data_IF_327166600640
#
_entry.id   IF_327166600640
#
_cell.length_a   1.000
_cell.length_b   1.000
_cell.length_c   1.000
_cell.angle_alpha   90.00
_cell.angle_beta   90.00
_cell.angle_gamma   90.00
#
_symmetry.space_group_name_H-M   'P 1'
#
loop_
_entity.id
_entity.type
_entity.pdbx_description
1 polymer ?
#
# COMPACT_ATOMS: atom_id res chain seq x y z
N UNK A 1 -38.38 -9.85 -14.14
CA UNK A 1 -37.14 -9.25 -14.13
C UNK A 1 -36.10 -9.89 -14.26
N UNK A 2 -34.91 -9.95 -14.55
CA UNK A 2 -33.49 -10.82 -14.98
C UNK A 2 -33.15 -9.97 -13.67
N UNK A 3 -32.46 -11.18 -13.26
CA UNK A 3 -31.19 -10.32 -11.78
C UNK A 3 -29.87 -10.06 -12.60
N UNK A 4 -29.66 -8.76 -12.19
CA UNK A 4 -28.62 -7.98 -13.09
C UNK A 4 -27.24 -9.49 -11.65
N UNK A 5 -26.27 -9.43 -13.08
CA UNK A 5 -25.24 -10.71 -11.95
C UNK A 5 -24.92 -9.73 -11.06
N UNK A 6 -24.51 -10.74 -10.08
CA UNK A 6 -23.46 -10.15 -8.99
C UNK A 6 -22.15 -9.13 -9.74
N UNK A 7 -21.88 -8.08 -9.31
CA UNK A 7 -20.11 -8.19 -9.66
C UNK A 7 -19.46 -8.48 -9.49
N UNK A 8 -18.69 -8.55 -10.20
CA UNK A 8 -17.13 -9.69 -9.70
C UNK A 8 -16.44 -9.29 -8.53
N UNK A 9 -15.54 -9.69 -8.24
CA UNK A 9 -14.43 -9.37 -7.60
C UNK A 9 -14.12 -8.40 -7.68
N UNK A 10 -13.61 -7.01 -6.70
CA UNK A 10 -12.94 -5.91 -7.44
C UNK A 10 -11.61 -5.97 -7.10
N UNK A 11 -11.08 -5.47 -8.22
CA UNK A 11 -9.47 -5.66 -8.88
C UNK A 11 -8.68 -4.62 -7.51
N UNK A 12 -7.70 -5.17 -6.50
CA UNK A 12 -7.37 -4.19 -5.87
C UNK A 12 -5.89 -4.15 -6.01
N UNK A 13 -5.13 -3.09 -6.45
CA UNK A 13 -3.45 -2.80 -5.88
C UNK A 13 -3.67 -2.06 -4.18
N UNK A 14 -2.75 -2.72 -3.90
CA UNK A 14 -2.38 -2.72 -2.16
C UNK A 14 -0.91 -2.41 -2.39
N UNK A 15 -1.05 -0.41 -1.90
CA UNK A 15 0.59 -0.07 -1.03
C UNK A 15 0.44 -0.21 0.16
N UNK A 16 1.54 -1.13 0.82
CA UNK A 16 1.46 -1.04 1.94
C UNK A 16 2.65 -0.83 2.61
N UNK A 17 3.32 -0.47 3.92
CA UNK A 17 4.67 -0.53 4.85
C UNK A 17 4.75 -1.44 5.87
N UNK A 18 3.32 -2.65 5.84
CA UNK A 18 4.16 -3.68 6.46
C UNK A 18 4.01 -3.84 7.80
N UNK A 19 2.77 -3.05 8.46
CA UNK A 19 2.71 -3.15 9.62
C UNK A 19 1.69 -4.27 9.89
N UNK A 20 1.91 -4.55 11.49
CA UNK A 20 0.58 -5.69 11.64
C UNK A 20 -0.56 -5.72 11.49
N UNK A 21 -1.50 -4.43 11.74
CA UNK A 21 -2.36 -4.32 10.77
C UNK A 21 -2.57 -4.10 9.55
N UNK A 22 -1.53 -3.82 8.84
CA UNK A 22 -1.56 -4.07 7.16
C UNK A 22 -1.15 -5.33 6.75
N UNK A 23 -0.54 -6.13 7.55
CA UNK A 23 -0.33 -8.01 7.36
C UNK A 23 -1.79 -8.10 7.25
N UNK A 24 -2.75 -7.92 8.62
CA UNK A 24 -4.06 -8.24 8.65
C UNK A 24 -5.21 -7.23 7.69
N UNK A 25 -5.27 -6.83 6.90
CA UNK A 25 -5.85 -5.93 6.12
C UNK A 25 -5.75 -6.61 4.66
N UNK A 26 -4.28 -7.10 4.37
CA UNK A 26 -3.83 -7.39 3.18
C UNK A 26 -4.06 -9.21 3.53
N UNK A 27 -4.15 -10.09 4.66
CA UNK A 27 -4.77 -10.99 4.86
C UNK A 27 -5.80 -10.86 4.37
N UNK A 28 -6.91 -10.49 4.84
CA UNK A 28 -8.45 -10.11 5.03
C UNK A 28 -8.63 -9.76 3.07
N UNK A 29 -7.83 -8.88 2.55
CA UNK A 29 -8.32 -8.51 1.23
C UNK A 29 -7.50 -10.04 0.27
N UNK A 30 -6.67 -10.81 0.80
CA UNK A 30 -6.49 -12.18 0.01
C UNK A 30 -7.70 -13.31 0.36
N UNK A 31 -8.06 -13.21 1.19
CA UNK A 31 -8.94 -14.30 1.80
C UNK A 31 -10.57 -14.07 1.74
N UNK A 32 -10.56 -12.82 1.17
CA UNK A 32 -12.28 -12.00 0.98
C UNK A 32 -12.60 -12.70 -0.55
N UNK A 33 -13.34 -13.17 -1.02
CA UNK A 33 -13.90 -13.88 -2.21
C UNK A 33 -14.19 -12.53 -2.68
N UNK A 34 -14.67 -11.59 -2.63
CA UNK A 34 -15.09 -10.14 -3.24
C UNK A 34 -14.08 -9.36 -3.52
N UNK A 35 -12.50 -9.32 -3.10
CA UNK A 35 -11.58 -8.80 -3.73
C UNK A 35 -10.30 -9.75 -3.99
N UNK A 36 -9.91 -9.03 -5.27
CA UNK A 36 -8.87 -9.48 -6.14
C UNK A 36 -7.47 -8.75 -6.19
N UNK A 37 -6.88 -9.13 -5.35
CA UNK A 37 -5.36 -8.71 -5.09
C UNK A 37 -4.56 -8.58 -6.61
N UNK A 38 -4.71 -7.51 -7.13
CA UNK A 38 -3.79 -8.48 -8.51
C UNK A 38 -2.81 -7.55 -8.84
N UNK A 39 -1.46 -6.54 -7.46
CA UNK A 39 -0.78 -6.14 -7.54
C UNK A 39 0.18 -5.37 -6.41
N UNK A 40 1.27 -5.74 -5.27
CA UNK A 40 1.23 -4.82 -4.27
C UNK A 40 2.59 -3.71 -4.30
N UNK A 41 2.27 -2.62 -4.21
CA UNK A 41 3.53 -2.14 -3.75
C UNK A 41 3.98 -1.80 -2.61
N UNK A 42 5.27 -1.72 -2.11
CA UNK A 42 5.66 -1.61 -0.98
C UNK A 42 6.00 -0.34 -0.73
N UNK A 43 5.94 0.33 0.74
CA UNK A 43 6.34 1.76 0.56
C UNK A 43 7.00 1.42 2.04
N UNK A 44 7.65 2.55 3.01
CA UNK A 44 8.09 2.56 4.21
C UNK A 44 7.13 3.42 5.31
N UNK A 45 7.38 3.41 6.48
CA UNK A 45 6.64 3.81 7.49
C UNK A 45 6.74 3.34 8.90
N UNK A 46 5.55 2.34 9.06
CA UNK A 46 6.04 1.50 10.06
C UNK A 46 7.03 0.73 10.18
N UNK A 47 7.63 -0.05 9.93
CA UNK A 47 8.96 -0.33 9.19
C UNK A 47 10.08 0.27 8.21
N UNK A 48 11.65 -0.47 7.73
CA UNK A 48 12.15 0.20 6.58
C UNK A 48 11.48 -1.17 5.26
N UNK A 49 11.26 -0.09 4.18
CA UNK A 49 11.16 -0.63 3.47
C UNK A 49 11.31 -2.40 2.87
N UNK A 50 12.49 -2.62 2.94
CA UNK A 50 12.86 -4.44 3.21
C UNK A 50 12.01 -4.91 3.98
N UNK A 51 11.82 -4.14 5.44
CA UNK A 51 10.96 -5.69 6.15
C UNK A 51 9.49 -5.21 5.87
N UNK A 52 9.13 -3.61 5.63
CA UNK A 52 7.69 -4.17 5.45
C UNK A 52 7.55 -5.41 3.77
N UNK A 53 8.83 -5.30 2.82
CA UNK A 53 8.41 -6.48 1.84
C UNK A 53 9.13 -7.71 2.20
N UNK A 54 9.23 -8.53 3.60
CA UNK A 54 9.24 -9.13 4.31
C UNK A 54 7.88 -9.85 4.45
N UNK A 55 7.36 -8.91 5.17
CA UNK A 55 6.17 -8.91 5.70
C UNK A 55 4.94 -9.19 4.74
N UNK A 56 4.98 -8.90 3.41
CA UNK A 56 4.47 -9.03 2.21
C UNK A 56 4.47 -10.26 1.93
N UNK A 57 5.91 -10.68 1.68
CA UNK A 57 6.25 -12.07 1.42
C UNK A 57 5.73 -12.80 2.63
N UNK A 58 5.73 -12.97 3.68
CA UNK A 58 4.92 -13.93 4.19
C UNK A 58 3.48 -14.12 4.88
N UNK A 59 2.82 -12.85 4.18
CA UNK A 59 1.51 -13.13 3.91
C UNK A 59 0.95 -13.85 2.93
N UNK A 60 1.48 -13.02 2.15
CA UNK A 60 1.42 -13.86 0.50
C UNK A 60 1.42 -15.81 0.92
N UNK A 61 2.81 -15.96 1.06
CA UNK A 61 3.46 -17.19 1.55
C UNK A 61 2.31 -18.51 2.19
N UNK A 62 1.96 -17.65 3.15
CA UNK A 62 0.57 -17.69 4.11
C UNK A 62 -0.98 -17.78 3.49
N UNK A 63 -1.26 -17.13 2.92
CA UNK A 63 -2.55 -17.05 1.55
C UNK A 63 -1.92 -17.53 0.80
N UNK A 64 -1.03 -18.80 0.13
CA UNK A 64 -0.81 -19.42 -0.92
C UNK A 64 -0.95 -18.77 -1.99
N UNK A 65 -0.51 -17.29 -1.98
CA UNK A 65 -1.15 -16.37 -3.35
C UNK A 65 0.63 -15.91 -4.30
N UNK A 66 1.42 -16.84 -4.41
CA UNK A 66 2.69 -16.17 -4.60
C UNK A 66 2.78 -15.90 -6.32
N UNK A 67 1.59 -15.94 -6.64
CA UNK A 67 1.42 -15.51 -8.11
C UNK A 67 1.25 -13.99 -8.43
N UNK A 68 1.01 -13.05 -7.32
CA UNK A 68 0.66 -11.59 -7.21
C UNK A 68 1.87 -10.89 -7.32
N UNK A 69 2.21 -10.22 -8.05
CA UNK A 69 3.58 -9.21 -8.44
C UNK A 69 3.37 -8.05 -7.04
N UNK A 70 4.70 -8.13 -6.23
CA UNK A 70 5.32 -7.51 -5.46
C UNK A 70 6.09 -6.38 -6.26
N UNK A 71 6.04 -5.51 -5.63
CA UNK A 71 7.26 -4.39 -6.08
C UNK A 71 7.74 -3.32 -4.89
N UNK A 72 8.80 -3.25 -4.84
CA UNK A 72 9.60 -2.09 -4.26
C UNK A 72 9.38 -0.20 -4.92
N UNK A 73 8.62 0.67 -3.57
CA UNK A 73 8.54 1.50 -3.84
C UNK A 73 9.54 2.66 -3.26
N UNK A 74 9.28 3.68 -2.81
CA UNK A 74 9.88 4.93 -2.02
C UNK A 74 10.58 4.35 -0.76
N UNK A 75 11.65 4.45 0.25
CA UNK A 75 12.48 4.02 0.93
C UNK A 75 12.52 5.05 2.10
N UNK A 76 12.29 6.34 1.57
CA UNK A 76 12.70 7.39 2.56
C UNK A 76 11.19 8.57 1.94
N UNK A 77 10.82 9.80 2.59
CA UNK A 77 9.50 10.93 2.17
C UNK A 77 10.57 11.00 0.87
N UNK A 78 9.03 12.01 0.15
CA UNK A 78 9.72 12.90 -1.05
C UNK A 78 9.98 14.41 -0.55
N UNK A 79 9.29 14.33 0.31
CA UNK A 79 9.96 16.08 1.10
C UNK A 79 11.08 16.00 1.77
N UNK A 80 11.44 16.96 2.95
CA UNK A 80 11.46 16.96 4.05
C UNK A 80 12.02 15.65 4.84
N UNK A 81 12.69 15.23 5.36
CA UNK A 81 12.91 14.17 6.47
C UNK A 81 11.94 14.15 7.44
N UNK A 82 10.87 13.93 7.49
CA UNK A 82 10.15 13.87 8.75
C UNK A 82 10.21 13.78 10.15
N UNK A 83 9.75 14.36 10.89
CA UNK A 83 9.94 14.23 12.70
C UNK A 83 9.78 13.41 13.22
N UNK A 84 8.73 12.43 12.42
CA UNK A 84 8.34 10.99 12.81
C UNK A 84 9.51 9.88 12.08
N UNK A 85 9.72 8.96 13.46
CA UNK A 85 10.64 7.96 12.89
C UNK A 85 9.70 6.63 12.37
N UNK A 86 10.28 5.87 12.41
CA UNK A 86 9.29 4.21 11.76
C UNK A 86 8.48 4.18 13.63
N UNK A 87 7.67 3.29 13.10
CA UNK A 87 6.76 2.90 14.17
C UNK A 87 7.08 1.78 14.92
N UNK A 88 8.38 1.47 14.83
CA UNK A 88 8.50 -0.30 15.34
C UNK A 88 8.40 -0.17 16.87
N UNK A 89 7.89 0.28 17.56
CA UNK A 89 7.59 0.58 19.13
C UNK A 89 6.25 0.40 19.23
N UNK A 90 4.99 0.39 18.04
CA UNK A 90 4.08 -0.31 18.09
C UNK A 90 3.94 -1.73 17.01
N UNK A 91 4.78 -1.72 15.88
CA UNK A 91 4.85 -3.01 14.78
C UNK A 91 5.83 -3.67 15.43
N UNK A 92 6.90 -3.58 15.95
CA UNK A 92 8.00 -4.60 16.48
C UNK A 92 8.94 -3.94 15.46
N UNK A 93 10.26 -4.79 15.10
CA UNK A 93 11.18 -4.33 14.16
C UNK A 93 11.33 -5.21 13.44
N UNK A 94 10.53 -6.29 13.02
CA UNK A 94 10.18 -6.98 12.39
C UNK A 94 8.56 -6.85 11.62
N UNK A 95 7.83 -5.67 12.05
CA UNK A 95 6.48 -5.44 11.56
C UNK A 95 5.51 -6.20 11.77
N UNK A 96 5.92 -7.41 12.34
CA UNK A 96 4.89 -8.37 12.93
C UNK A 96 4.95 -8.97 14.52
N UNK A 97 4.88 -7.37 15.20
CA UNK A 97 4.55 -7.46 16.63
C UNK A 97 6.29 -8.31 17.31
N UNK A 98 7.23 -8.77 16.86
CA UNK A 98 8.51 -9.44 17.18
C UNK A 98 7.86 -11.12 17.03
N UNK A 99 7.34 -11.31 15.85
CA UNK A 99 6.57 -12.84 15.76
C UNK A 99 6.69 -12.78 14.39
N UNK A 100 7.21 -12.54 13.48
CA UNK A 100 7.46 -12.36 11.35
C UNK A 100 8.61 -14.18 11.88
N UNK A 101 9.43 -14.23 12.78
CA UNK A 101 10.85 -15.54 12.73
C UNK A 101 9.65 -16.67 12.20
N UNK A 102 7.89 -16.45 12.62
CA UNK A 102 7.21 -17.76 12.77
C UNK A 102 6.66 -17.78 11.09
N UNK A 103 6.75 -17.04 10.64
CA UNK A 103 6.14 -17.10 9.09
C UNK A 103 7.68 -17.31 8.13
N UNK A 104 7.77 -18.24 7.15
CA UNK A 104 7.95 -18.32 6.06
C UNK A 104 7.79 -16.87 4.74
N UNK A 105 8.99 -16.43 4.31
CA UNK A 105 8.85 -15.56 3.33
C UNK A 105 8.38 -16.62 1.46
N UNK A 106 8.07 -17.88 1.85
CA UNK A 106 7.75 -18.56 0.75
C UNK A 106 9.24 -18.43 -0.17
N UNK A 107 10.49 -17.98 0.18
CA UNK A 107 11.35 -17.72 -0.84
C UNK A 107 10.93 -16.83 -1.62
N UNK A 108 10.21 -15.58 -1.75
CA UNK A 108 9.44 -15.33 -2.65
C UNK A 108 10.20 -13.67 -2.99
N UNK A 109 10.75 -13.49 -3.81
CA UNK A 109 11.50 -11.66 -4.16
C UNK A 109 10.48 -11.37 -5.17
N UNK A 110 10.66 -9.63 -4.79
CA UNK A 110 9.96 -8.56 -5.48
C UNK A 110 10.14 -8.97 -7.29
N UNK A 111 9.36 -8.09 -8.10
CA UNK A 111 9.66 -8.12 -9.52
C UNK A 111 10.70 -6.96 -9.29
N UNK A 112 11.01 -7.10 -10.84
CA UNK A 112 12.58 -6.15 -11.18
C UNK A 112 11.15 -4.67 -11.32
N UNK A 113 10.48 -4.82 -11.71
CA UNK A 113 9.66 -3.57 -11.73
C UNK A 113 9.89 -2.93 -10.46
N UNK A 114 9.86 -1.57 -10.74
CA UNK A 114 9.19 -0.29 -9.16
C UNK A 114 8.17 -0.05 -9.13
N UNK A 115 8.06 0.13 -7.64
CA UNK A 115 6.44 0.10 -7.52
C UNK A 115 5.47 1.40 -8.80
N UNK A 116 6.19 2.62 -9.04
CA UNK A 116 5.74 3.23 -10.23
C UNK A 116 5.61 2.45 -10.79
N UNK A 117 6.76 1.90 -11.91
CA UNK A 117 6.15 0.98 -12.83
C UNK A 117 5.30 -0.11 -12.96
N UNK A 118 5.01 -0.97 -11.82
CA UNK A 118 4.14 -1.89 -11.61
C UNK A 118 2.63 -1.14 -11.87
N UNK A 119 2.60 -0.31 -10.81
CA UNK A 119 1.33 0.80 -11.24
C UNK A 119 1.41 1.13 -12.50
N UNK A 120 1.86 1.74 -12.89
CA UNK A 120 1.78 2.23 -14.52
C UNK A 120 1.51 1.30 -15.52
N UNK A 121 1.71 0.07 -15.04
CA UNK A 121 1.49 -0.78 -16.22
C UNK A 121 0.29 -1.81 -15.51
N UNK A 122 0.01 -1.93 -14.56
CA UNK A 122 -1.73 -2.61 -14.24
C UNK A 122 -2.83 -1.84 -14.30
N UNK A 123 -2.12 -0.43 -14.23
CA UNK A 123 -3.66 0.74 -14.47
C UNK A 123 -3.81 0.98 -16.49
N UNK A 124 -2.26 1.10 -16.89
CA UNK A 124 -2.86 0.76 -18.02
C UNK A 124 -3.06 -0.75 -18.89
N UNK A 125 -3.23 -1.24 -18.41
CA UNK A 125 -3.74 -2.73 -18.70
C UNK A 125 -4.94 -3.06 -18.69
N UNK A 126 -5.69 -2.30 -17.67
CA UNK A 126 -6.74 -2.20 -17.12
C UNK A 126 -7.86 -0.56 -16.74
N UNK A 127 -7.90 0.07 -17.43
CA UNK A 127 -7.97 1.75 -17.03
C UNK A 127 -9.74 1.67 -16.49
N UNK A 128 -9.75 2.52 -15.28
CA UNK A 128 -11.27 2.69 -14.59
C UNK A 128 -11.68 1.28 -14.19
N UNK A 129 -10.73 0.37 -13.98
CA UNK A 129 -11.13 -0.71 -13.08
C UNK A 129 -10.68 -0.86 -12.00
N UNK A 130 -9.52 -0.62 -11.55
CA UNK A 130 -9.07 -0.83 -10.83
C UNK A 130 -8.68 0.04 -9.18
N UNK A 131 -9.10 -0.36 -7.85
CA UNK A 131 -9.15 0.31 -6.85
C UNK A 131 -7.64 0.48 -5.99
N UNK A 132 -6.96 1.55 -5.92
CA UNK A 132 -5.62 1.48 -5.41
C UNK A 132 -5.80 2.34 -3.82
N UNK A 133 -5.54 0.80 -3.08
CA UNK A 133 -5.44 1.36 -2.01
C UNK A 133 -4.31 1.59 -1.17
N UNK A 134 -4.16 2.45 -0.38
CA UNK A 134 -3.49 2.91 0.10
C UNK A 134 -2.92 2.34 1.77
N UNK A 135 -2.35 1.94 2.53
CA UNK A 135 -1.99 1.51 4.04
C UNK A 135 -1.03 2.27 4.67
N UNK A 136 0.12 2.82 3.48
CA UNK A 136 0.52 3.26 4.32
C UNK A 136 1.32 5.04 4.14
N UNK A 137 2.33 5.72 4.38
CA UNK A 137 2.73 6.41 3.68
C UNK A 137 2.86 6.48 2.29
N UNK A 138 2.28 8.24 1.95
CA UNK A 138 2.47 8.17 0.14
C UNK A 138 2.98 8.29 -0.54
N UNK A 139 4.25 8.15 -0.04
CA UNK A 139 5.53 8.31 -0.89
C UNK A 139 5.70 7.58 -2.29
N UNK A 140 5.26 6.00 -2.28
CA UNK A 140 5.54 5.33 -3.55
C UNK A 140 4.71 5.93 -4.64
N UNK A 141 3.01 6.20 -4.17
CA UNK A 141 2.28 6.74 -4.89
C UNK A 141 2.53 8.14 -5.49
N UNK A 142 3.16 8.79 -4.77
CA UNK A 142 3.25 10.11 -5.07
C UNK A 142 4.46 10.76 -5.74
N UNK A 143 5.50 9.60 -5.63
CA UNK A 143 6.63 9.33 -6.86
C UNK A 143 5.90 8.46 -8.27
N UNK A 144 5.22 7.42 -8.38
CA UNK A 144 4.65 6.96 -9.21
C UNK A 144 3.17 8.15 -10.45
N UNK A 145 3.02 9.12 -9.58
CA UNK A 145 1.95 10.58 -9.96
C UNK A 145 2.79 11.14 -10.70
N UNK A 146 3.65 11.52 -10.13
CA UNK A 146 5.20 12.57 -10.74
C UNK A 146 5.72 12.04 -12.30
N UNK A 147 6.08 10.49 -12.03
CA UNK A 147 6.43 10.37 -13.49
C UNK A 147 5.09 10.06 -14.29
N UNK A 148 4.18 9.76 -13.84
CA UNK A 148 2.87 9.34 -14.65
C UNK A 148 1.86 9.80 -14.53
N UNK A 149 1.22 10.74 -14.39
CA UNK A 149 0.05 11.61 -13.99
C UNK A 149 -1.22 10.90 -14.42
N UNK A 150 -1.23 10.25 -15.77
CA UNK A 150 -2.50 9.66 -16.08
C UNK A 150 -2.59 8.44 -15.24
N UNK A 151 -2.03 7.62 -14.33
CA UNK A 151 -2.55 6.89 -13.49
C UNK A 151 -3.56 7.81 -12.52
N UNK A 152 -3.82 9.05 -12.32
CA UNK A 152 -5.31 9.00 -11.60
C UNK A 152 -6.27 9.45 -12.55
N UNK A 153 -6.00 9.28 -14.09
CA UNK A 153 -7.33 9.23 -15.16
C UNK A 153 -7.34 7.46 -15.06
N UNK A 154 -6.67 7.00 -14.68
CA UNK A 154 -7.44 5.48 -15.25
C UNK A 154 -7.26 4.60 -14.00
N UNK A 155 -7.41 4.94 -12.42
CA UNK A 155 -7.19 4.26 -11.46
C UNK A 155 -9.03 4.62 -11.42
N UNK A 156 -9.79 3.42 -10.87
CA UNK A 156 -11.35 3.54 -10.75
C UNK A 156 -11.72 4.56 -9.67
N UNK A 157 -11.18 3.99 -8.22
CA UNK A 157 -11.32 4.58 -6.83
C UNK A 157 -9.82 4.47 -6.28
N UNK A 158 -9.83 5.59 -5.14
CA UNK A 158 -8.57 5.82 -4.38
C UNK A 158 -8.95 5.70 -3.03
N UNK A 159 -8.32 4.66 -2.66
CA UNK A 159 -9.32 4.44 -1.25
C UNK A 159 -7.38 4.22 -0.11
N UNK A 160 -7.54 5.62 0.56
CA UNK A 160 -6.12 6.47 1.67
C UNK A 160 -6.77 5.91 3.47
N UNK A 161 -5.56 5.22 3.60
CA UNK A 161 -5.68 5.08 5.03
C UNK A 161 -5.00 5.96 5.64
N UNK A 162 -5.67 7.29 5.85
CA UNK A 162 -4.38 8.15 6.56
C UNK A 162 -5.08 9.44 6.81
N UNK A 163 -4.92 10.51 7.43
CA UNK A 163 -5.32 11.72 7.81
C UNK A 163 -5.90 11.51 9.26
N UNK A 164 -6.40 12.85 9.82
CA UNK A 164 -7.21 13.31 10.86
C UNK A 164 -7.97 14.33 10.84
N UNK A 165 -9.94 14.06 10.79
CA UNK A 165 -10.18 15.13 10.80
C UNK A 165 -11.10 15.21 11.50
N UNK A 166 -11.18 17.07 11.86
CA UNK A 166 -12.03 17.10 13.58
C UNK A 166 -11.71 16.44 14.52
N UNK A 167 -10.42 16.06 14.42
CA UNK A 167 -9.86 14.95 15.77
C UNK A 167 -8.43 15.78 15.63
N UNK A 168 -7.71 15.26 17.31
CA UNK A 168 -5.88 15.17 16.83
C UNK A 168 -5.33 13.81 16.23
N UNK A 169 -4.67 13.98 16.21
CA UNK A 169 -3.45 13.19 14.93
C UNK A 169 -3.14 12.11 15.96
N UNK A 170 -2.23 10.67 15.45
CA UNK A 170 -1.58 9.88 16.57
C UNK A 170 -0.53 9.81 16.69
N UNK A 171 0.47 10.41 15.39
CA UNK A 171 2.04 9.90 15.76
C UNK A 171 2.46 11.89 15.96
N UNK A 172 1.48 13.01 15.81
CA UNK A 172 1.62 13.89 16.18
C UNK A 172 0.23 14.76 16.75
N UNK A 173 0.28 15.93 17.57
CA UNK A 173 -1.08 16.53 17.56
C UNK A 173 -2.07 16.74 16.77
N UNK A 174 -1.72 16.81 15.47
CA UNK A 174 -2.61 17.52 14.33
C UNK A 174 -1.79 16.52 13.27
N UNK A 175 -0.81 15.63 13.36
CA UNK A 175 -0.18 14.64 12.31
C UNK A 175 -0.73 12.49 12.46
N UNK A 176 -1.65 12.55 11.37
CA UNK A 176 -1.83 11.28 11.35
C UNK A 176 -0.55 10.68 11.24
N UNK A 177 -0.30 9.20 11.36
CA UNK A 177 1.22 8.42 10.95
C UNK A 177 1.66 8.42 9.34
N UNK A 178 0.52 8.24 8.72
CA UNK A 178 1.00 8.22 7.19
C UNK A 178 1.06 9.54 6.40
N UNK A 179 -0.04 10.07 7.26
CA UNK A 179 0.50 12.36 6.70
C UNK A 179 1.04 12.65 7.03
N UNK A 180 1.99 12.21 8.74
CA UNK A 180 3.07 12.87 9.30
C UNK A 180 4.37 12.43 8.60
N UNK A 181 4.51 10.81 8.18
CA UNK A 181 5.96 10.46 7.41
C UNK A 181 5.67 11.20 6.03
N UNK A 182 5.14 11.40 5.45
CA UNK A 182 4.97 12.30 4.19
C UNK A 182 4.07 13.22 3.82
N UNK A 183 4.21 14.70 4.55
CA UNK A 183 2.95 15.27 4.09
C UNK A 183 3.05 16.41 2.67
N UNK A 184 3.74 15.84 2.06
CA UNK A 184 4.42 16.27 0.82
C UNK A 184 3.74 15.30 -0.22
N UNK A 185 3.75 14.22 0.04
CA UNK A 185 3.12 12.69 -0.63
C UNK A 185 1.81 13.04 -0.63
N UNK A 186 1.09 13.11 0.09
CA UNK A 186 0.02 13.43 0.62
C UNK A 186 -0.84 14.37 0.20
N UNK A 187 0.02 15.85 0.08
CA UNK A 187 -0.48 16.80 -0.47
C UNK A 187 -0.61 16.60 -2.37
N UNK A 188 0.41 15.74 -3.23
CA UNK A 188 0.37 15.32 -4.49
C UNK A 188 -1.08 14.41 -4.46
N UNK A 189 -0.65 13.26 -3.67
CA UNK A 189 -1.93 12.08 -4.29
C UNK A 189 -3.24 12.89 -3.91
N UNK A 190 -3.44 13.39 -2.83
CA UNK A 190 -4.89 14.04 -2.42
C UNK A 190 -5.26 14.98 -3.51
N UNK A 191 -4.52 15.69 -4.03
CA UNK A 191 -4.61 16.95 -5.06
C UNK A 191 -4.41 16.52 -6.45
N UNK A 192 -4.36 15.41 -6.82
CA UNK A 192 -4.23 14.82 -8.38
C UNK A 192 -5.55 15.06 -8.83
N UNK A 193 -5.44 14.34 -10.13
CA UNK A 193 -6.99 14.94 -10.97
C UNK A 193 -7.65 13.44 -11.07
N UNK A 194 -7.85 12.42 -9.93
CA UNK A 194 -8.69 11.30 -10.14
C UNK A 194 -10.30 11.98 -10.32
N UNK A 195 -10.78 11.24 -11.09
CA UNK A 195 -12.11 11.29 -11.05
C UNK A 195 -13.14 9.65 -11.32
#
# INVERSE_FOLDING_TARGET
MAERPEPGPIPVIVDTDGGVDDATALWWALTDPRVDVVGILVTWGNVDLDMAAMTVFRVLAAAGRPDIPVALGADDAIGPTPLTGRATFVHGVDGLGGHGHRWSTGGLTPVSETAAQLLTRLTGERPGELVLLTLGPLSTTAAALRDEPAIAERVADLVVMGGAVARGGNAQPAGEANVAHDPEAAAIVVGAGWR
#
